data_IF_639624528342
#
_entry.id   IF_639624528342
#
_cell.length_a   1.000
_cell.length_b   1.000
_cell.length_c   1.000
_cell.angle_alpha   90.00
_cell.angle_beta   90.00
_cell.angle_gamma   90.00
#
_symmetry.space_group_name_H-M   'P 1'
#
loop_
_entity.id
_entity.type
_entity.pdbx_description
1 polymer ?
#
# COMPACT_ATOMS: atom_id res chain seq x y z
N UNK A 1 23.61 42.94 26.53
CA UNK A 1 22.28 43.09 25.73
C UNK A 1 21.77 43.92 26.98
N UNK A 2 21.25 45.15 26.97
CA UNK A 2 20.66 46.27 27.82
C UNK A 2 19.95 45.27 28.83
N UNK A 3 19.59 43.99 28.90
CA UNK A 3 19.02 42.81 29.98
C UNK A 3 19.77 42.79 31.09
N UNK A 4 20.96 42.11 30.03
CA UNK A 4 22.04 41.68 30.98
C UNK A 4 22.33 42.63 31.97
N UNK A 5 23.34 43.59 30.89
CA UNK A 5 23.23 45.18 31.92
C UNK A 5 22.91 45.54 32.93
N UNK A 6 21.16 45.66 32.68
CA UNK A 6 20.66 45.89 34.19
C UNK A 6 20.41 44.56 35.23
N UNK A 7 20.46 43.34 34.71
CA UNK A 7 20.78 42.21 35.12
C UNK A 7 21.79 42.34 36.58
N UNK A 8 23.29 42.77 36.02
CA UNK A 8 24.61 43.28 36.89
C UNK A 8 24.36 44.28 37.79
N UNK A 9 23.21 45.44 37.47
CA UNK A 9 23.12 46.76 37.62
C UNK A 9 22.43 46.43 39.44
N UNK A 10 21.21 44.97 39.14
CA UNK A 10 20.08 45.20 40.44
C UNK A 10 20.99 43.63 41.12
N UNK A 11 22.11 43.00 40.84
CA UNK A 11 22.99 42.47 42.02
C UNK A 11 23.49 42.70 43.11
N UNK A 12 22.90 42.78 44.22
CA UNK A 12 23.25 43.37 45.85
C UNK A 12 24.80 43.25 45.94
N UNK A 13 25.31 44.01 46.49
CA UNK A 13 27.06 44.66 46.38
C UNK A 13 27.61 43.41 46.99
N UNK A 14 26.45 42.36 47.98
CA UNK A 14 26.95 41.46 48.57
C UNK A 14 27.17 40.08 47.57
N UNK A 15 26.57 40.04 47.05
CA UNK A 15 27.41 38.73 45.80
C UNK A 15 28.17 39.11 44.96
N UNK A 16 28.92 39.90 45.10
CA UNK A 16 30.78 40.09 44.82
C UNK A 16 31.39 40.17 45.55
N UNK A 17 31.51 39.49 46.29
CA UNK A 17 33.04 38.56 47.25
C UNK A 17 33.67 37.84 46.43
N UNK A 18 34.75 37.53 46.51
CA UNK A 18 35.83 36.74 45.85
C UNK A 18 35.24 35.37 46.35
N UNK A 19 34.67 35.04 47.12
CA UNK A 19 34.46 33.28 47.65
C UNK A 19 32.42 33.53 46.55
N UNK A 20 31.96 34.17 46.31
CA UNK A 20 31.04 33.86 45.29
C UNK A 20 31.33 34.30 43.64
N UNK A 21 32.44 34.66 43.55
CA UNK A 21 32.91 34.65 42.41
C UNK A 21 33.79 33.48 41.89
N UNK A 22 34.36 32.76 42.82
CA UNK A 22 35.03 31.44 42.77
C UNK A 22 33.93 30.21 42.90
N UNK A 23 32.59 30.23 43.45
CA UNK A 23 31.40 29.66 43.60
C UNK A 23 30.59 29.88 41.71
N UNK A 24 30.66 30.84 41.39
CA UNK A 24 30.17 31.28 40.16
C UNK A 24 30.96 30.50 38.80
N UNK A 25 32.16 30.66 38.77
CA UNK A 25 33.24 30.05 38.03
C UNK A 25 33.27 28.65 37.87
N UNK A 26 33.02 28.11 39.35
CA UNK A 26 32.79 26.43 39.26
C UNK A 26 31.66 26.35 38.56
N UNK A 27 30.48 26.44 39.12
CA UNK A 27 29.26 26.41 38.64
C UNK A 27 29.23 26.47 36.81
N UNK A 28 29.88 27.72 36.35
CA UNK A 28 30.10 27.73 34.80
C UNK A 28 30.78 26.93 34.07
N UNK A 29 31.91 26.32 34.72
CA UNK A 29 32.97 25.03 34.26
C UNK A 29 31.97 23.70 33.98
N UNK A 30 31.31 23.39 35.47
CA UNK A 30 30.50 22.48 35.67
C UNK A 30 29.14 22.37 34.38
N UNK A 31 28.76 23.84 34.33
CA UNK A 31 28.05 23.67 33.00
C UNK A 31 28.61 22.84 31.74
N UNK A 32 29.63 23.84 31.30
CA UNK A 32 30.43 23.78 30.08
C UNK A 32 30.84 22.26 30.18
N UNK A 33 30.95 22.03 30.68
CA UNK A 33 31.35 20.29 30.96
C UNK A 33 30.16 19.08 31.01
N UNK A 34 29.40 19.76 31.21
CA UNK A 34 27.67 19.03 31.18
C UNK A 34 27.46 19.42 29.67
N UNK A 35 27.83 20.62 28.77
CA UNK A 35 26.92 20.68 27.37
C UNK A 35 28.08 19.66 26.89
N UNK A 36 28.96 20.01 27.03
CA UNK A 36 30.46 19.16 26.05
C UNK A 36 29.56 17.35 26.57
N UNK A 37 29.24 17.10 27.30
CA UNK A 37 29.26 15.97 27.51
C UNK A 37 27.60 15.26 26.76
N UNK A 38 26.67 16.51 26.47
CA UNK A 38 25.18 16.39 26.17
C UNK A 38 25.41 16.30 24.40
N UNK A 39 26.13 17.59 24.22
CA UNK A 39 26.76 17.40 22.85
C UNK A 39 27.44 16.07 21.93
N UNK A 40 27.81 15.72 23.06
CA UNK A 40 28.95 14.22 22.80
C UNK A 40 28.11 13.01 22.92
N UNK A 41 26.71 13.10 23.30
CA UNK A 41 25.75 12.13 23.34
C UNK A 41 25.18 12.24 22.11
N UNK A 42 24.38 13.60 21.50
CA UNK A 42 23.73 14.01 20.49
C UNK A 42 24.17 13.84 18.90
N UNK A 43 25.86 13.81 19.22
CA UNK A 43 26.62 13.67 18.24
C UNK A 43 26.87 12.51 17.78
N UNK A 44 26.70 11.41 18.43
CA UNK A 44 27.08 9.87 18.65
C UNK A 44 25.95 9.03 18.73
N UNK A 45 25.30 8.52 17.50
CA UNK A 45 24.54 7.00 18.09
C UNK A 45 24.74 6.15 19.23
N UNK A 46 26.21 5.84 19.17
CA UNK A 46 26.31 4.64 19.87
C UNK A 46 26.18 5.17 21.49
N UNK A 47 26.73 6.95 22.22
CA UNK A 47 26.37 7.20 23.28
C UNK A 47 25.17 7.37 23.48
N UNK A 48 24.03 7.54 22.59
CA UNK A 48 22.66 7.96 22.77
C UNK A 48 21.96 6.13 23.06
N UNK A 49 22.42 5.64 22.45
CA UNK A 49 22.17 3.98 22.72
C UNK A 49 21.90 3.53 23.88
N UNK A 50 23.36 4.12 24.30
CA UNK A 50 23.92 3.59 25.55
C UNK A 50 22.98 4.20 26.80
N UNK A 51 22.84 5.62 26.75
CA UNK A 51 21.88 6.39 27.44
C UNK A 51 20.50 5.56 27.86
N UNK A 52 20.03 5.14 26.62
CA UNK A 52 19.00 4.92 26.58
C UNK A 52 18.58 3.86 26.85
N UNK A 53 20.03 2.83 26.75
CA UNK A 53 19.80 1.31 27.29
C UNK A 53 19.91 1.19 28.64
N UNK A 54 20.50 2.22 29.34
CA UNK A 54 20.91 2.57 30.83
C UNK A 54 19.48 3.07 31.86
N UNK A 55 18.97 3.65 30.98
CA UNK A 55 17.33 4.54 31.49
C UNK A 55 16.32 3.06 31.55
N UNK A 56 16.44 2.35 30.26
CA UNK A 56 15.85 1.04 30.53
C UNK A 56 15.99 -0.33 31.06
N UNK A 57 17.21 -0.20 31.87
CA UNK A 57 17.82 -0.89 32.36
C UNK A 57 17.36 -0.37 34.11
N UNK A 58 17.50 0.91 34.41
CA UNK A 58 16.85 1.12 35.56
C UNK A 58 15.66 0.79 35.91
N UNK A 59 14.50 0.82 34.65
CA UNK A 59 13.32 0.90 34.61
C UNK A 59 13.04 -0.73 34.87
N UNK A 60 13.90 -1.23 34.06
CA UNK A 60 13.59 -3.16 34.34
C UNK A 60 14.19 -3.45 35.60
N UNK A 61 15.01 -2.85 36.23
CA UNK A 61 15.64 -3.11 37.69
C UNK A 61 14.23 -2.92 38.83
N UNK A 62 13.10 -1.36 38.84
CA UNK A 62 12.57 -0.90 39.22
C UNK A 62 11.06 -1.52 39.44
N UNK A 63 11.03 -1.92 38.43
CA UNK A 63 9.34 -2.37 37.93
C UNK A 63 9.60 -4.03 37.71
N UNK A 64 10.81 -4.62 37.64
CA UNK A 64 10.96 -6.20 37.47
C UNK A 64 10.38 -7.11 38.20
N UNK A 65 8.90 -7.88 37.67
CA UNK A 65 8.48 -8.87 38.18
C UNK A 65 9.10 -10.08 37.39
N UNK A 66 8.52 -11.70 38.40
CA UNK A 66 9.03 -12.66 38.53
C UNK A 66 8.01 -12.92 36.66
N UNK A 67 8.92 -13.92 36.03
CA UNK A 67 8.10 -14.09 35.02
C UNK A 67 7.09 -14.92 35.15
N UNK A 68 6.01 -14.98 34.81
CA UNK A 68 4.37 -15.46 34.93
C UNK A 68 4.43 -16.71 34.38
N UNK A 69 4.90 -16.93 33.29
CA UNK A 69 4.82 -17.79 32.19
C UNK A 69 6.58 -18.92 32.26
N UNK A 70 6.09 -19.77 32.73
CA UNK A 70 6.74 -21.26 32.89
C UNK A 70 7.18 -21.32 31.19
N UNK A 71 8.29 -22.13 31.02
CA UNK A 71 8.84 -22.91 30.26
C UNK A 71 8.84 -24.08 30.38
N UNK A 72 8.04 -25.03 29.81
CA UNK A 72 7.91 -26.77 29.80
C UNK A 72 8.85 -27.07 28.69
N UNK A 73 9.61 -27.96 29.11
CA UNK A 73 10.15 -28.88 27.81
C UNK A 73 9.26 -29.81 27.36
N UNK A 74 8.91 -29.40 26.16
CA UNK A 74 8.42 -30.32 25.56
C UNK A 74 8.42 -31.71 25.94
N UNK A 75 7.80 -32.98 26.16
CA UNK A 75 8.61 -33.89 26.36
C UNK A 75 8.18 -34.63 24.51
N UNK A 76 9.11 -34.78 23.87
CA UNK A 76 9.07 -35.55 22.55
C UNK A 76 8.54 -36.58 22.29
N UNK A 77 7.18 -36.82 23.11
CA UNK A 77 5.58 -37.51 22.53
C UNK A 77 4.94 -37.15 22.02
N UNK A 78 4.89 -37.47 20.56
CA UNK A 78 3.84 -36.95 19.28
C UNK A 78 2.41 -37.10 20.00
N UNK A 79 1.93 -36.54 21.19
CA UNK A 79 0.51 -36.51 21.29
C UNK A 79 -0.37 -35.69 20.14
N UNK A 80 -0.81 -36.84 18.89
CA UNK A 80 -1.65 -36.56 17.93
C UNK A 80 -2.83 -35.87 18.79
N UNK A 81 -3.13 -35.00 19.78
CA UNK A 81 -4.33 -34.80 19.59
C UNK A 81 -4.58 -34.35 18.42
N UNK A 82 -5.56 -35.13 18.40
CA UNK A 82 -6.26 -34.91 17.05
C UNK A 82 -7.75 -34.05 17.58
N UNK A 83 -7.01 -32.31 17.11
CA UNK A 83 -7.92 -31.55 16.97
C UNK A 83 -9.37 -31.99 16.55
N UNK A 84 -10.13 -32.34 17.05
CA UNK A 84 -11.60 -32.65 16.38
C UNK A 84 -11.46 -30.96 15.25
N UNK A 85 -11.32 -30.57 14.09
CA UNK A 85 -11.39 -29.87 13.22
C UNK A 85 -12.63 -29.74 13.67
N UNK A 86 -12.93 -28.28 14.32
CA UNK A 86 -14.50 -27.75 14.24
C UNK A 86 -14.94 -27.27 12.69
N UNK A 87 -15.69 -27.77 12.71
CA UNK A 87 -16.89 -27.32 11.56
C UNK A 87 -16.26 -25.75 10.75
N UNK A 88 -15.90 -25.93 9.71
CA UNK A 88 -15.56 -25.03 9.04
C UNK A 88 -16.43 -23.44 9.23
N UNK A 89 -16.37 -22.11 9.75
CA UNK A 89 -17.49 -21.60 9.71
C UNK A 89 -17.17 -20.26 8.46
N UNK A 90 -18.24 -19.97 8.48
CA UNK A 90 -18.15 -18.77 6.94
C UNK A 90 -17.96 -17.50 7.99
N UNK A 91 -16.87 -16.31 7.47
CA UNK A 91 -16.41 -15.09 8.16
C UNK A 91 -16.35 -14.58 7.27
N UNK A 92 -16.18 -12.85 7.63
CA UNK A 92 -15.89 -12.09 6.62
C UNK A 92 -14.51 -11.02 6.82
N UNK A 93 -13.30 -11.67 5.83
CA UNK A 93 -11.98 -10.82 6.04
C UNK A 93 -11.94 -9.56 5.20
N UNK A 94 -11.91 -8.54 6.01
CA UNK A 94 -11.64 -7.36 5.53
C UNK A 94 -10.08 -6.91 5.84
N UNK A 95 -9.63 -6.07 4.62
CA UNK A 95 -8.10 -5.21 4.27
C UNK A 95 -8.70 -4.38 4.28
N UNK A 96 -8.14 -2.78 5.54
CA UNK A 96 -8.70 -1.63 5.60
C UNK A 96 -8.27 -0.86 5.06
N UNK A 97 -8.47 0.90 4.64
CA UNK A 97 -7.46 1.53 4.05
C UNK A 97 -6.72 2.11 5.10
N UNK A 98 -6.96 1.95 6.58
CA UNK A 98 -5.71 1.55 7.78
C UNK A 98 -4.61 0.83 7.93
N UNK A 99 -4.55 -0.12 6.57
CA UNK A 99 -3.89 -1.38 6.81
C UNK A 99 -3.93 -2.60 7.73
N UNK A 100 -4.99 -2.44 7.80
CA UNK A 100 -5.45 -3.49 8.86
C UNK A 100 -6.22 -4.79 8.45
N UNK A 101 -5.89 -5.88 9.13
CA UNK A 101 -6.69 -7.07 8.55
C UNK A 101 -7.69 -7.69 9.63
N UNK A 102 -9.35 -7.39 9.79
CA UNK A 102 -9.99 -7.99 10.30
C UNK A 102 -10.76 -9.27 9.86
N UNK A 103 -11.06 -10.36 10.89
CA UNK A 103 -11.93 -11.39 10.60
C UNK A 103 -13.65 -11.13 11.37
N UNK A 104 -14.42 -11.12 10.66
CA UNK A 104 -15.67 -10.28 11.15
C UNK A 104 -16.82 -11.52 11.06
N UNK A 105 -17.68 -11.46 12.08
CA UNK A 105 -19.01 -12.49 11.77
C UNK A 105 -19.89 -12.43 10.68
N UNK A 106 -20.67 -12.73 9.89
CA UNK A 106 -21.25 -12.03 8.52
C UNK A 106 -22.67 -11.65 9.60
N UNK A 107 -23.05 -12.65 10.16
CA UNK A 107 -24.34 -11.50 11.41
C UNK A 107 -24.05 -10.31 11.90
N UNK A 108 -22.88 -10.02 12.35
CA UNK A 108 -22.87 -8.55 13.16
C UNK A 108 -22.07 -7.30 11.80
N UNK A 109 -22.01 -8.48 10.58
CA UNK A 109 -21.01 -7.12 9.61
C UNK A 109 -22.81 -6.92 8.87
N UNK A 110 -23.40 -7.52 8.71
CA UNK A 110 -24.90 -7.37 8.03
C UNK A 110 -25.54 -6.23 9.44
N UNK A 111 -25.41 -6.48 10.72
CA UNK A 111 -25.71 -5.15 11.40
C UNK A 111 -25.53 -3.95 11.10
N UNK A 112 -24.20 -4.02 11.12
CA UNK A 112 -23.22 -3.02 11.23
C UNK A 112 -22.06 -2.90 10.00
N UNK A 113 -22.22 -2.63 8.93
CA UNK A 113 -21.21 -2.68 7.92
C UNK A 113 -20.11 -1.75 7.62
N UNK A 114 -18.57 -1.98 7.28
CA UNK A 114 -17.69 -1.03 6.93
C UNK A 114 -18.41 0.15 6.59
N UNK A 115 -18.11 1.58 6.62
CA UNK A 115 -18.22 3.02 6.01
C UNK A 115 -17.94 2.54 4.65
N UNK A 116 -18.49 3.07 3.84
CA UNK A 116 -17.69 3.41 2.33
C UNK A 116 -16.40 4.26 2.18
N UNK A 117 -16.11 4.27 0.92
CA UNK A 117 -14.71 5.29 0.97
C UNK A 117 -15.16 6.64 1.03
N UNK A 118 -16.35 6.87 0.37
CA UNK A 118 -17.00 8.17 0.63
C UNK A 118 -17.16 8.54 1.88
N UNK A 119 -17.32 7.54 2.95
CA UNK A 119 -17.52 8.07 4.40
C UNK A 119 -15.94 8.67 5.18
N UNK A 120 -15.45 7.30 5.06
CA UNK A 120 -13.92 7.47 5.63
C UNK A 120 -13.07 6.26 4.78
N UNK A 121 -11.98 7.62 4.57
CA UNK A 121 -10.73 6.58 3.86
C UNK A 121 -10.07 5.55 4.91
N UNK A 122 -10.25 5.70 5.71
CA UNK A 122 -8.90 4.79 6.63
C UNK A 122 -10.00 3.19 7.17
N UNK A 123 -11.01 3.50 7.46
CA UNK A 123 -11.79 2.08 7.83
C UNK A 123 -12.80 1.38 6.70
N UNK A 124 -12.61 1.96 5.60
CA UNK A 124 -13.41 1.38 4.79
C UNK A 124 -12.78 0.40 4.18
N UNK A 125 -13.07 -1.00 3.17
CA UNK A 125 -12.48 -1.95 3.25
C UNK A 125 -12.06 -1.92 1.49
N UNK A 126 -10.53 -1.21 1.68
CA UNK A 126 -10.10 -2.05 0.34
C UNK A 126 -10.13 -3.43 -0.66
N UNK A 127 -10.57 -4.63 0.26
CA UNK A 127 -10.07 -5.80 0.54
C UNK A 127 -11.74 -6.49 0.97
N UNK A 128 -12.65 -7.30 1.01
CA UNK A 128 -13.68 -7.49 1.33
C UNK A 128 -14.17 -9.10 1.29
N UNK A 129 -13.68 -10.08 1.64
CA UNK A 129 -14.44 -11.72 0.91
C UNK A 129 -15.22 -12.38 2.16
N UNK A 130 -16.35 -13.04 1.51
CA UNK A 130 -16.69 -14.23 2.06
C UNK A 130 -15.69 -15.18 2.11
N UNK A 131 -14.78 -15.76 3.61
CA UNK A 131 -14.80 -16.84 3.54
C UNK A 131 -14.40 -17.90 4.83
N UNK A 132 -13.92 -19.06 4.43
CA UNK A 132 -14.25 -19.68 5.96
C UNK A 132 -12.49 -20.17 6.42
N UNK A 133 -12.58 -20.75 7.97
CA UNK A 133 -11.70 -20.19 8.99
C UNK A 133 -10.99 -21.75 8.11
N UNK A 134 -11.00 -22.54 7.33
CA UNK A 134 -10.39 -23.52 6.63
C UNK A 134 -9.70 -23.01 5.77
N UNK A 135 -9.61 -21.74 5.25
CA UNK A 135 -9.35 -21.19 3.96
C UNK A 135 -7.69 -20.34 4.42
N UNK A 136 -6.79 -20.05 3.04
CA UNK A 136 -5.75 -19.43 3.55
C UNK A 136 -6.05 -18.38 2.40
N UNK A 137 -5.53 -16.93 3.57
CA UNK A 137 -5.22 -15.64 2.80
C UNK A 137 -4.03 -15.61 2.02
N UNK A 138 -4.17 -15.54 0.89
CA UNK A 138 -2.85 -14.91 0.15
C UNK A 138 -2.88 -13.49 -0.02
N UNK A 139 -1.44 -12.91 0.29
CA UNK A 139 -1.76 -11.27 0.33
C UNK A 139 -0.21 -11.43 -0.51
N UNK A 140 -0.30 -10.94 -1.72
CA UNK A 140 0.56 -10.26 -2.72
C UNK A 140 1.05 -9.25 -2.49
N UNK A 141 2.49 -8.47 -2.65
CA UNK A 141 3.35 -7.25 -2.46
C UNK A 141 3.84 -6.51 -3.59
N UNK A 142 3.90 -5.26 -3.27
CA UNK A 142 4.21 -4.65 -4.33
C UNK A 142 6.06 -5.19 -4.59
N UNK A 143 6.98 -5.52 -3.84
CA UNK A 143 8.26 -6.08 -4.02
C UNK A 143 7.89 -7.99 -4.73
N UNK A 144 7.11 -8.34 -5.02
CA UNK A 144 6.80 -9.64 -5.83
C UNK A 144 6.92 -10.63 -4.48
N UNK A 145 6.72 -10.59 -3.52
CA UNK A 145 6.46 -11.37 -2.11
C UNK A 145 4.43 -11.84 -2.26
N UNK A 146 4.55 -12.89 -1.64
CA UNK A 146 3.48 -13.66 -1.24
C UNK A 146 3.61 -14.39 -0.03
N UNK A 147 2.42 -13.84 0.99
CA UNK A 147 2.42 -14.26 2.46
C UNK A 147 0.81 -14.67 2.35
N UNK A 148 0.78 -16.23 2.79
CA UNK A 148 -0.05 -17.42 2.91
C UNK A 148 -0.13 -17.10 4.45
N UNK A 149 -1.41 -17.02 5.04
CA UNK A 149 -1.93 -16.70 6.20
C UNK A 149 -3.16 -17.61 6.33
N UNK A 150 -3.35 -18.38 7.40
CA UNK A 150 -4.74 -19.05 7.58
C UNK A 150 -5.45 -17.95 7.98
N UNK A 151 -7.20 -18.14 7.64
CA UNK A 151 -7.53 -17.57 8.17
C UNK A 151 -8.22 -17.71 9.44
N UNK A 152 -8.06 -18.29 10.16
CA UNK A 152 -8.17 -19.20 11.42
C UNK A 152 -7.81 -18.25 12.30
N UNK A 153 -6.25 -18.23 11.82
CA UNK A 153 -5.15 -17.32 12.91
C UNK A 153 -5.43 -15.64 12.91
N UNK A 154 -6.30 -14.92 12.68
CA UNK A 154 -6.75 -13.77 12.47
C UNK A 154 -7.45 -13.55 13.50
N UNK A 155 -7.60 -12.59 14.39
CA UNK A 155 -8.60 -12.52 15.71
C UNK A 155 -10.00 -12.01 15.06
N UNK A 156 -10.88 -12.93 15.73
CA UNK A 156 -12.31 -12.20 15.59
C UNK A 156 -12.53 -10.72 16.10
N UNK A 157 -12.78 -10.23 15.33
CA UNK A 157 -13.13 -8.39 16.23
C UNK A 157 -14.85 -8.10 15.51
N UNK A 158 -15.53 -7.12 16.24
CA UNK A 158 -16.58 -6.36 15.42
C UNK A 158 -16.14 -5.22 14.49
N UNK A 159 -17.17 -4.74 13.72
CA UNK A 159 -16.90 -4.16 12.08
C UNK A 159 -16.00 -2.64 13.09
N UNK A 160 -16.73 -1.78 13.72
CA UNK A 160 -16.26 -1.41 14.66
C UNK A 160 -14.72 -1.31 15.31
N UNK A 161 -14.42 -2.10 15.59
CA UNK A 161 -13.29 -2.39 16.00
C UNK A 161 -11.70 -2.05 15.49
N UNK A 162 -10.95 -2.57 16.05
CA UNK A 162 -9.33 -2.18 15.24
C UNK A 162 -8.96 -3.35 14.82
N UNK A 163 -8.63 -4.14 13.39
CA UNK A 163 -7.88 -4.92 13.39
C UNK A 163 -6.57 -5.01 13.45
N UNK A 164 -6.23 -6.20 13.21
CA UNK A 164 -4.51 -6.31 13.28
C UNK A 164 -4.18 -5.80 11.94
N UNK A 165 -2.55 -4.65 12.32
CA UNK A 165 -1.66 -4.66 11.04
C UNK A 165 -1.19 -5.45 10.67
N UNK A 166 -1.18 -5.11 9.31
CA UNK A 166 -0.50 -6.08 8.52
C UNK A 166 1.00 -6.46 8.96
N UNK A 167 2.03 -5.03 9.20
CA UNK A 167 3.20 -5.77 9.79
C UNK A 167 3.24 -6.47 11.00
N UNK A 168 1.89 -6.24 11.77
CA UNK A 168 2.09 -7.26 13.02
C UNK A 168 1.62 -8.87 12.70
N UNK A 169 1.27 -8.96 11.48
CA UNK A 169 0.79 -10.19 10.63
C UNK A 169 1.52 -10.96 10.39
N UNK A 170 2.28 -10.29 9.78
CA UNK A 170 3.03 -10.86 8.57
C UNK A 170 4.92 -10.51 8.57
N UNK A 171 5.43 -12.01 9.43
CA UNK A 171 6.79 -12.04 9.47
C UNK A 171 7.37 -11.27 8.34
N UNK A 172 8.37 -10.80 8.71
CA UNK A 172 9.51 -10.18 7.58
C UNK A 172 8.46 -9.34 6.47
N UNK A 173 7.61 -8.97 6.56
CA UNK A 173 7.39 -7.45 6.05
C UNK A 173 8.24 -6.37 5.81
N UNK A 174 8.79 -6.07 4.93
CA UNK A 174 9.54 -4.36 4.85
C UNK A 174 8.71 -3.48 5.02
N UNK A 175 8.80 -2.39 5.68
CA UNK A 175 8.71 -1.34 5.37
C UNK A 175 7.88 -0.49 4.47
N UNK A 176 8.53 -0.58 3.39
CA UNK A 176 8.07 0.19 2.32
C UNK A 176 7.40 -0.98 1.55
N UNK A 177 7.14 -2.17 1.82
CA UNK A 177 6.54 -3.30 1.31
C UNK A 177 4.80 -3.03 1.19
N UNK A 178 4.00 -2.46 0.31
CA UNK A 178 2.98 -2.65 0.61
C UNK A 178 1.89 -3.85 -0.28
N UNK A 179 0.57 -4.10 0.32
CA UNK A 179 -0.29 -5.55 -0.36
C UNK A 179 -0.93 -4.34 -1.46
N UNK A 180 -0.78 -5.12 -2.65
CA UNK A 180 -1.24 -4.93 -3.56
C UNK A 180 -2.69 -5.94 -4.18
N UNK A 181 -2.69 -7.10 -3.69
CA UNK A 181 -4.16 -8.18 -4.11
C UNK A 181 -4.27 -8.59 -2.71
N UNK A 182 -5.46 -9.33 -2.46
CA UNK A 182 -5.21 -10.42 -1.53
C UNK A 182 -6.71 -11.19 -2.38
N UNK A 183 -6.64 -12.70 -1.79
CA UNK A 183 -7.71 -13.80 -2.01
C UNK A 183 -8.19 -14.83 -0.90
N UNK A 184 -9.02 -15.14 -0.94
CA UNK A 184 -8.71 -16.26 0.36
C UNK A 184 -9.37 -17.43 -0.55
N UNK A 185 -8.17 -18.25 -0.47
CA UNK A 185 -8.38 -19.69 -0.78
C UNK A 185 -8.68 -21.20 -0.07
N UNK A 186 -8.95 -22.08 -0.40
CA UNK A 186 -8.59 -23.21 0.01
C UNK A 186 -7.68 -24.32 -0.27
N UNK A 187 -6.90 -24.32 0.11
CA UNK A 187 -5.58 -24.87 -0.60
C UNK A 187 -5.86 -26.45 -1.23
N UNK A 188 -6.77 -27.15 -1.06
CA UNK A 188 -7.09 -28.17 -2.28
C UNK A 188 -7.58 -28.19 -2.77
N UNK A 189 -8.52 -26.89 -3.12
CA UNK A 189 -8.95 -25.91 -4.67
C UNK A 189 -8.02 -25.63 -5.50
N UNK A 190 -6.85 -24.82 -4.73
CA UNK A 190 -5.90 -23.60 -5.80
C UNK A 190 -5.70 -24.40 -7.03
N UNK A 191 -5.66 -25.97 -7.06
CA UNK A 191 -5.78 -26.38 -8.97
C UNK A 191 -6.67 -26.05 -9.94
N UNK A 192 -7.69 -25.82 -9.35
CA UNK A 192 -9.39 -25.37 -9.92
C UNK A 192 -9.21 -23.86 -10.31
N UNK A 193 -8.20 -22.94 -9.49
CA UNK A 193 -8.56 -21.58 -9.37
C UNK A 193 -8.08 -20.96 -11.03
N UNK A 194 -8.35 -20.07 -11.24
CA UNK A 194 -7.70 -19.16 -12.57
C UNK A 194 -6.05 -18.80 -12.22
N UNK A 195 -5.47 -18.85 -13.74
CA UNK A 195 -4.04 -18.57 -13.23
C UNK A 195 -3.62 -17.14 -12.77
N UNK A 196 -2.54 -16.35 -12.09
CA UNK A 196 -2.70 -15.23 -11.54
C UNK A 196 -1.42 -14.29 -12.61
N UNK A 197 -2.11 -13.43 -12.65
CA UNK A 197 -1.23 -12.24 -13.71
C UNK A 197 -0.35 -11.63 -12.44
N UNK A 198 0.52 -10.96 -13.03
CA UNK A 198 1.75 -10.17 -12.42
C UNK A 198 1.83 -9.16 -13.07
N UNK A 199 1.91 -7.63 -12.97
CA UNK A 199 1.92 -6.57 -14.04
C UNK A 199 3.34 -5.59 -13.03
N UNK A 200 4.24 -5.36 -13.71
CA UNK A 200 5.39 -4.19 -13.52
C UNK A 200 4.74 -2.75 -13.58
N UNK A 201 5.28 -2.14 -13.19
CA UNK A 201 5.59 -0.67 -13.70
C UNK A 201 6.74 -0.50 -14.67
N UNK A 202 7.29 -1.30 -15.22
CA UNK A 202 8.17 -1.34 -16.28
C UNK A 202 7.80 -2.23 -17.17
N UNK A 203 6.60 -2.68 -17.27
CA UNK A 203 6.31 -3.28 -18.44
C UNK A 203 6.24 -4.50 -18.74
N UNK A 204 6.45 -5.35 -17.72
CA UNK A 204 6.54 -7.27 -17.82
C UNK A 204 4.92 -7.57 -17.02
N UNK A 205 4.82 -8.74 -17.83
CA UNK A 205 3.53 -9.38 -17.60
C UNK A 205 4.21 -10.84 -17.39
N UNK A 206 3.36 -11.11 -16.03
CA UNK A 206 4.68 -12.57 -15.71
C UNK A 206 2.49 -13.60 -14.92
N UNK A 207 2.15 -14.55 -16.20
CA UNK A 207 1.33 -15.44 -16.06
C UNK A 207 1.87 -16.77 -15.40
N UNK A 208 0.80 -17.39 -14.53
CA UNK A 208 1.68 -18.20 -13.49
C UNK A 208 0.26 -19.52 -13.31
N UNK A 209 0.02 -20.32 -13.00
CA UNK A 209 -0.84 -20.83 -12.79
C UNK A 209 -1.01 -21.33 -11.24
N UNK A 210 -2.00 -21.28 -10.59
CA UNK A 210 -2.91 -20.83 -8.82
C UNK A 210 -2.25 -21.81 -8.28
N UNK A 211 -2.03 -23.15 -8.69
CA UNK A 211 -1.18 -24.30 -8.24
C UNK A 211 -0.07 -24.35 -7.43
N UNK A 212 0.87 -23.16 -8.78
CA UNK A 212 2.18 -23.02 -8.00
C UNK A 212 2.77 -22.50 -6.67
N UNK A 213 0.59 -21.38 -5.88
CA UNK A 213 1.41 -21.12 -4.70
C UNK A 213 1.05 -21.85 -4.03
N UNK A 214 0.33 -23.13 -4.37
CA UNK A 214 0.82 -24.33 -2.90
C UNK A 214 1.78 -24.97 -2.12
N UNK A 215 2.19 -23.11 -1.42
CA UNK A 215 3.66 -23.37 -0.56
C UNK A 215 3.48 -23.31 0.93
N UNK A 216 4.48 -24.43 1.77
CA UNK A 216 4.05 -24.01 3.06
C UNK A 216 4.91 -22.66 3.54
N UNK A 217 5.92 -22.80 2.85
CA UNK A 217 6.75 -21.34 3.96
C UNK A 217 5.71 -20.41 3.69
N UNK A 218 5.88 -19.27 5.04
CA UNK A 218 5.42 -18.12 5.58
C UNK A 218 5.21 -16.93 4.74
N UNK A 219 6.57 -16.97 3.90
CA UNK A 219 6.57 -15.85 2.99
C UNK A 219 7.46 -16.52 1.67
N UNK A 220 7.17 -16.07 0.54
CA UNK A 220 8.11 -16.70 -0.46
C UNK A 220 7.67 -15.85 -1.97
N UNK A 221 8.42 -15.59 -2.66
CA UNK A 221 8.40 -15.09 -4.00
C UNK A 221 7.44 -15.27 -4.67
N UNK A 222 6.77 -14.60 -4.78
CA UNK A 222 5.35 -14.69 -6.22
C UNK A 222 6.01 -14.81 -7.57
N UNK A 223 7.18 -13.86 -7.84
CA UNK A 223 7.70 -13.67 -9.14
C UNK A 223 8.66 -12.33 -8.45
N UNK A 224 9.62 -12.91 -9.52
CA UNK A 224 11.10 -12.24 -9.39
C UNK A 224 10.85 -11.09 -10.15
N UNK A 225 10.57 -9.93 -9.44
CA UNK A 225 10.47 -8.55 -9.48
C UNK A 225 11.93 -8.00 -9.77
N UNK A 226 12.19 -7.27 -11.13
CA UNK A 226 14.21 -6.66 -11.81
C UNK A 226 14.22 -5.50 -10.32
N UNK A 227 15.64 -5.14 -10.22
CA UNK A 227 15.68 -4.24 -9.25
C UNK A 227 15.50 -2.93 -9.86
N UNK A 228 14.88 -2.12 -8.88
CA UNK A 228 14.49 -0.52 -9.49
C UNK A 228 13.12 -1.04 -10.05
N UNK A 229 12.36 -2.00 -10.51
CA UNK A 229 11.03 -1.68 -10.73
C UNK A 229 9.92 -2.35 -9.63
N UNK A 230 9.20 -2.51 -9.68
CA UNK A 230 7.58 -2.48 -8.35
C UNK A 230 6.42 -3.54 -9.30
N UNK A 231 5.81 -4.20 -8.47
CA UNK A 231 4.08 -4.69 -9.10
C UNK A 231 3.57 -3.64 -9.27
N UNK A 232 2.81 -3.58 -9.76
CA UNK A 232 1.87 -2.36 -10.44
C UNK A 232 0.75 -2.98 -9.68
N UNK A 233 0.07 -4.42 -9.75
CA UNK A 233 -1.44 -4.78 -9.94
C UNK A 233 -0.96 -6.47 -10.12
N UNK A 234 -1.64 -7.45 -9.06
CA UNK A 234 -1.95 -8.96 -9.33
C UNK A 234 -3.41 -9.20 -9.92
N UNK A 235 -3.52 -10.14 -10.86
CA UNK A 235 -4.98 -9.93 -11.32
C UNK A 235 -5.14 -11.81 -11.74
N UNK A 236 -6.22 -11.79 -11.14
CA UNK A 236 -6.95 -13.45 -11.54
C UNK A 236 -7.19 -12.91 -13.10
N UNK A 237 -6.36 -14.31 -14.21
CA UNK A 237 -6.31 -14.31 -15.65
C UNK A 237 -7.91 -14.60 -15.59
N UNK A 238 -8.83 -13.68 -16.07
CA UNK A 238 -10.32 -13.90 -16.81
C UNK A 238 -10.00 -15.33 -17.58
N UNK A 239 -10.42 -16.20 -18.50
CA UNK A 239 -10.76 -16.47 -19.50
C UNK A 239 -11.00 -16.05 -20.72
N UNK A 240 -9.83 -15.51 -21.70
CA UNK A 240 -9.82 -14.80 -23.09
C UNK A 240 -10.22 -13.67 -22.65
N UNK A 241 -9.91 -12.83 -22.17
CA UNK A 241 -10.03 -11.27 -22.19
C UNK A 241 -8.45 -10.73 -22.35
N UNK A 242 -8.71 -9.74 -23.74
CA UNK A 242 -7.51 -9.12 -23.72
C UNK A 242 -6.85 -7.99 -22.19
N UNK A 243 -5.60 -8.23 -22.69
CA UNK A 243 -5.11 -7.09 -21.34
C UNK A 243 -4.78 -5.55 -21.67
N UNK A 244 -5.26 -4.52 -21.56
CA UNK A 244 -4.84 -3.36 -21.76
C UNK A 244 -4.23 -2.59 -20.44
N UNK A 245 -3.10 -1.61 -20.79
CA UNK A 245 -2.24 -1.25 -20.16
C UNK A 245 -2.40 0.42 -20.51
N UNK A 246 -2.01 1.65 -19.71
CA UNK A 246 -1.67 2.57 -19.58
C UNK A 246 -0.56 3.21 -18.99
N UNK A 247 0.19 3.84 -19.90
CA UNK A 247 1.63 4.49 -19.04
C UNK A 247 1.40 5.73 -18.30
N UNK A 248 1.88 6.57 -17.78
CA UNK A 248 1.74 7.97 -17.65
C UNK A 248 2.10 8.89 -18.59
N UNK A 249 2.47 9.13 -19.31
CA UNK A 249 3.15 9.49 -20.63
C UNK A 249 1.97 9.65 -21.64
N UNK A 250 1.14 8.85 -20.98
CA UNK A 250 -0.47 8.34 -21.59
C UNK A 250 -0.23 7.70 -23.08
N UNK A 251 0.50 6.55 -23.16
CA UNK A 251 0.71 5.57 -24.35
C UNK A 251 -0.66 4.38 -23.82
N UNK A 252 -0.55 3.59 -24.45
CA UNK A 252 -1.45 2.10 -24.14
C UNK A 252 -1.46 1.64 -25.15
N UNK A 253 -1.49 0.22 -25.01
CA UNK A 253 -1.65 -0.75 -25.60
C UNK A 253 -2.31 -2.14 -25.17
N UNK A 254 -3.09 -2.82 -25.64
CA UNK A 254 -3.70 -3.57 -26.08
C UNK A 254 -3.18 -5.07 -26.94
N UNK A 255 -4.02 -6.12 -26.41
CA UNK A 255 -2.96 -7.55 -26.73
C UNK A 255 -3.60 -8.75 -25.81
N UNK A 256 -3.61 -9.60 -26.62
CA UNK A 256 -4.28 -10.70 -25.81
C UNK A 256 -3.70 -12.01 -24.64
N UNK A 257 -4.35 -12.02 -24.13
CA UNK A 257 -3.68 -12.96 -22.86
C UNK A 257 -2.97 -14.26 -23.17
N UNK A 258 -3.54 -14.70 -24.63
CA UNK A 258 -2.65 -16.20 -25.10
C UNK A 258 -1.59 -15.81 -25.32
N UNK A 259 -1.29 -14.69 -25.41
CA UNK A 259 0.24 -14.46 -26.26
C UNK A 259 1.35 -13.96 -24.71
N UNK A 260 0.23 -14.10 -23.54
CA UNK A 260 1.32 -14.27 -22.29
C UNK A 260 1.81 -15.82 -21.53
N UNK A 261 2.77 -16.53 -22.22
CA UNK A 261 3.20 -17.86 -21.24
C UNK A 261 3.31 -18.17 -20.21
N UNK A 262 2.35 -19.20 -19.50
CA UNK A 262 2.07 -19.45 -18.33
C UNK A 262 3.73 -19.81 -17.95
N UNK A 263 3.95 -19.34 -16.88
CA UNK A 263 5.65 -19.71 -16.58
C UNK A 263 5.54 -19.58 -14.76
N UNK A 264 6.66 -20.84 -14.23
CA UNK A 264 6.37 -21.18 -12.81
C UNK A 264 6.84 -19.69 -12.14
N UNK A 265 7.12 -19.73 -10.57
CA UNK A 265 6.57 -19.11 -9.83
C UNK A 265 8.08 -18.13 -9.50
N UNK A 266 9.13 -18.51 -9.79
CA UNK A 266 10.50 -17.45 -9.85
C UNK A 266 10.72 -17.20 -10.71
N UNK A 267 9.70 -17.00 -11.96
CA UNK A 267 10.21 -16.34 -13.40
C UNK A 267 9.73 -14.92 -13.07
N UNK A 268 10.70 -14.07 -13.95
CA UNK A 268 10.20 -12.43 -14.04
C UNK A 268 9.01 -11.93 -14.50
N UNK A 269 8.66 -13.11 -15.75
CA UNK A 269 7.91 -13.11 -17.12
C UNK A 269 8.55 -12.25 -18.19
N UNK A 270 7.63 -11.95 -19.01
CA UNK A 270 7.98 -11.32 -19.94
C UNK A 270 7.55 -9.97 -20.56
N UNK A 271 8.00 -9.33 -21.44
CA UNK A 271 7.69 -7.77 -21.51
C UNK A 271 6.05 -7.70 -22.15
N UNK A 272 5.44 -7.29 -21.44
CA UNK A 272 3.94 -6.71 -22.02
C UNK A 272 4.42 -5.34 -23.17
N UNK A 273 5.13 -4.20 -22.58
CA UNK A 273 4.97 -2.81 -23.24
C UNK A 273 6.38 -2.44 -23.35
N UNK A 274 7.21 -2.20 -24.41
CA UNK A 274 8.38 -1.07 -23.91
C UNK A 274 7.93 0.38 -23.21
N UNK A 275 8.31 0.38 -22.39
CA UNK A 275 8.33 1.52 -21.69
C UNK A 275 9.44 2.45 -21.62
N UNK A 276 9.66 3.75 -21.91
CA UNK A 276 10.68 4.67 -22.07
C UNK A 276 11.15 5.13 -20.65
N UNK A 277 12.16 5.87 -20.71
CA UNK A 277 13.02 5.70 -19.78
C UNK A 277 12.48 7.14 -18.66
N UNK A 278 12.29 6.85 -17.35
CA UNK A 278 10.83 7.78 -17.14
C UNK A 278 9.70 8.12 -17.16
N UNK A 279 9.09 6.94 -17.50
CA UNK A 279 7.64 6.87 -17.68
C UNK A 279 7.45 5.19 -17.06
N UNK A 280 6.62 5.03 -17.00
CA UNK A 280 5.81 4.01 -16.39
C UNK A 280 4.15 3.61 -16.73
N UNK A 281 4.35 2.02 -16.36
CA UNK A 281 2.99 2.06 -16.12
C UNK A 281 2.27 2.35 -15.25
N UNK A 282 0.65 2.46 -15.62
CA UNK A 282 -0.17 3.14 -14.50
C UNK A 282 -1.00 2.69 -13.93
N UNK A 283 -1.77 1.91 -14.92
CA UNK A 283 -2.95 0.75 -15.05
C UNK A 283 -2.50 -0.05 -15.83
N UNK A 284 -3.32 -1.22 -15.65
CA UNK A 284 -3.40 -2.47 -16.36
C UNK A 284 -5.14 -3.17 -16.10
N UNK A 285 -5.95 -3.80 -16.77
CA UNK A 285 -7.10 -4.37 -16.36
C UNK A 285 -7.42 -5.66 -17.74
N UNK A 286 -8.10 -6.43 -17.42
CA UNK A 286 -8.63 -7.18 -18.58
C UNK A 286 -10.27 -6.75 -18.68
N UNK A 287 -10.93 -6.47 -20.11
CA UNK A 287 -12.00 -5.52 -20.52
C UNK A 287 -13.06 -5.96 -21.12
N UNK A 288 -14.22 -5.72 -21.01
CA UNK A 288 -15.13 -6.34 -21.74
C UNK A 288 -15.75 -5.45 -22.78
N UNK A 289 -16.88 -6.17 -23.82
CA UNK A 289 -17.29 -5.02 -24.90
C UNK A 289 -17.71 -3.81 -24.62
N UNK A 290 -18.44 -3.95 -23.40
CA UNK A 290 -19.73 -2.85 -23.00
C UNK A 290 -18.31 -1.60 -22.07
N UNK A 291 -17.30 -2.14 -21.93
CA UNK A 291 -16.52 -1.32 -20.61
C UNK A 291 -16.29 -0.05 -21.38
N UNK A 292 -16.21 1.06 -20.72
CA UNK A 292 -15.96 2.11 -20.72
C UNK A 292 -14.42 2.75 -20.29
N UNK A 293 -13.52 3.68 -20.22
CA UNK A 293 -12.10 4.07 -19.72
C UNK A 293 -12.30 5.71 -19.62
N UNK A 294 -12.09 6.18 -18.31
CA UNK A 294 -11.76 7.01 -18.19
C UNK A 294 -10.46 7.45 -18.03
N UNK A 295 -9.91 8.16 -18.45
CA UNK A 295 -8.69 8.86 -18.35
C UNK A 295 -8.57 10.44 -18.17
N UNK A 296 -7.73 10.74 -16.78
CA UNK A 296 -7.72 11.36 -16.23
C UNK A 296 -5.95 12.30 -16.14
N UNK A 297 -5.62 13.40 -16.24
CA UNK A 297 -4.95 14.68 -16.20
C UNK A 297 -4.29 14.62 -14.58
N UNK A 298 -3.04 14.93 -14.95
CA UNK A 298 -2.45 16.03 -13.66
C UNK A 298 -3.04 17.29 -13.57
N UNK A 299 -3.99 17.94 -13.87
CA UNK A 299 -4.52 18.87 -14.28
C UNK A 299 -5.89 18.77 -14.14
N UNK A 300 -6.58 18.18 -14.17
CA UNK A 300 -8.04 17.29 -14.18
C UNK A 300 -8.60 17.50 -15.17
N UNK A 301 -8.07 17.17 -16.59
CA UNK A 301 -8.46 17.10 -17.44
C UNK A 301 -8.98 15.47 -17.61
N UNK A 302 -10.35 15.67 -18.45
CA UNK A 302 -10.46 13.87 -18.48
C UNK A 302 -11.43 13.63 -19.61
N UNK A 303 -11.56 12.87 -19.98
CA UNK A 303 -11.89 11.83 -21.06
C UNK A 303 -12.69 10.40 -20.74
N UNK A 304 -13.39 10.32 -21.60
CA UNK A 304 -14.17 8.92 -21.52
C UNK A 304 -13.67 8.39 -23.19
N UNK A 305 -13.61 6.98 -22.62
CA UNK A 305 -13.08 6.14 -24.34
C UNK A 305 -14.00 5.00 -24.30
N UNK A 306 -14.42 4.35 -25.62
CA UNK A 306 -15.14 3.31 -25.42
C UNK A 306 -13.88 1.95 -25.41
N UNK A 307 -14.19 0.78 -24.92
CA UNK A 307 -12.99 -0.41 -25.53
C UNK A 307 -12.79 -0.69 -26.71
N UNK A 308 -13.88 -0.60 -27.90
CA UNK A 308 -13.25 -0.48 -29.01
C UNK A 308 -12.78 0.23 -29.72
N UNK A 309 -12.66 1.77 -28.80
CA UNK A 309 -11.45 2.53 -29.52
C UNK A 309 -9.79 2.30 -29.42
N UNK A 310 -9.41 1.06 -28.83
CA UNK A 310 -8.60 0.67 -28.56
C UNK A 310 -7.87 -1.03 -29.27
N UNK A 311 -7.42 -0.53 -30.47
CA UNK A 311 -7.60 -1.42 -31.51
C UNK A 311 -6.39 -2.52 -31.01
N UNK A 312 -6.26 -3.71 -31.29
CA UNK A 312 -5.62 -5.09 -30.45
C UNK A 312 -4.10 -5.20 -31.15
N UNK A 313 -3.19 -5.07 -30.71
CA UNK A 313 -2.01 -5.20 -30.92
C UNK A 313 -0.91 -6.36 -30.67
N UNK A 314 0.09 -6.43 -31.32
CA UNK A 314 1.08 -7.67 -30.43
C UNK A 314 2.01 -7.10 -29.35
N UNK A 315 2.07 -7.88 -28.40
CA UNK A 315 2.75 -7.81 -26.90
C UNK A 315 4.27 -7.10 -27.35
N UNK A 316 4.62 -6.61 -26.53
CA UNK A 316 6.28 -5.66 -26.32
C UNK A 316 6.12 -4.84 -27.61
N UNK A 317 5.18 -3.88 -27.76
CA UNK A 317 5.03 -2.66 -28.87
C UNK A 317 5.24 -1.20 -27.70
N UNK A 318 5.57 -0.74 -27.93
CA UNK A 318 5.32 1.07 -28.08
C UNK A 318 3.96 1.49 -27.63
N UNK A 319 2.96 0.73 -27.98
CA UNK A 319 1.97 0.94 -27.82
C UNK A 319 1.67 2.19 -28.66
N UNK A 320 0.54 3.15 -28.54
CA UNK A 320 -0.33 4.23 -28.96
C UNK A 320 -0.90 5.14 -28.09
N UNK A 321 -0.14 6.71 -28.51
CA UNK A 321 -1.14 7.53 -27.77
C UNK A 321 -3.09 7.71 -27.17
N UNK A 322 -3.01 7.53 -26.39
CA UNK A 322 -4.20 7.36 -25.82
C UNK A 322 -4.80 8.70 -25.09
N UNK A 323 -3.87 9.37 -25.00
CA UNK A 323 -4.18 11.08 -24.41
C UNK A 323 -3.63 11.89 -25.44
N UNK A 324 -3.79 13.66 -25.41
CA UNK A 324 -3.14 14.16 -26.17
C UNK A 324 -2.77 15.39 -24.90
N UNK A 325 -1.69 15.43 -25.28
CA UNK A 325 -1.08 16.68 -23.96
C UNK A 325 -1.05 18.38 -25.00
N UNK A 326 -1.28 19.30 -24.00
CA UNK A 326 -1.14 20.80 -24.65
C UNK A 326 0.12 20.77 -24.50
N UNK A 327 1.00 21.12 -25.65
CA UNK A 327 2.79 21.81 -25.54
C UNK A 327 3.16 22.66 -24.30
N UNK A 328 2.15 23.75 -23.98
CA UNK A 328 1.97 24.68 -22.71
C UNK A 328 1.41 23.78 -21.67
N UNK A 329 1.33 22.83 -21.62
CA UNK A 329 0.86 22.02 -20.51
C UNK A 329 -0.28 21.87 -19.47
N UNK A 330 -1.10 23.22 -20.55
CA UNK A 330 -2.52 23.39 -19.89
C UNK A 330 -3.11 22.60 -19.50
N UNK A 331 -3.42 21.25 -20.22
CA UNK A 331 -3.95 20.50 -19.76
C UNK A 331 -3.68 18.72 -19.43
N UNK A 332 -2.60 19.32 -18.45
CA UNK A 332 -1.47 18.42 -17.85
C UNK A 332 -0.06 17.96 -18.67
N UNK A 333 0.64 17.28 -18.41
CA UNK A 333 1.72 16.64 -18.44
C UNK A 333 1.62 15.53 -18.46
N UNK A 334 0.91 14.38 -18.04
CA UNK A 334 0.88 13.20 -17.78
C UNK A 334 -0.19 12.75 -16.91
N UNK A 335 -1.04 11.55 -17.21
CA UNK A 335 -1.83 10.81 -16.93
C UNK A 335 -1.84 10.77 -15.27
N UNK A 336 -2.70 11.36 -14.32
CA UNK A 336 -2.76 10.83 -12.26
C UNK A 336 -4.06 9.89 -12.75
N UNK A 337 -4.88 9.36 -13.27
CA UNK A 337 -5.75 8.64 -13.12
C UNK A 337 -6.29 7.60 -14.38
N UNK A 338 -6.80 6.40 -14.01
CA UNK A 338 -7.12 5.62 -15.45
C UNK A 338 -8.38 4.49 -14.33
N UNK A 339 -9.70 5.05 -14.85
CA UNK A 339 -10.84 4.51 -14.13
C UNK A 339 -11.49 3.24 -15.30
N UNK A 340 -11.36 2.28 -14.57
CA UNK A 340 -12.47 1.07 -15.35
C UNK A 340 -13.63 1.59 -15.43
N UNK A 341 -14.61 1.58 -16.29
CA UNK A 341 -16.52 1.73 -16.04
C UNK A 341 -16.98 0.71 -16.77
N UNK A 342 -17.69 -0.46 -15.67
CA UNK A 342 -18.69 -1.32 -16.27
C UNK A 342 -20.07 -0.14 -16.26
N UNK A 343 -21.20 -1.20 -16.66
CA UNK A 343 -22.42 -0.19 -17.54
C UNK A 343 -23.38 0.23 -16.23
N UNK A 344 -23.48 -0.10 -14.80
CA UNK A 344 -23.99 0.92 -13.74
C UNK A 344 -22.99 1.08 -13.04
N UNK A 345 -21.95 1.32 -13.26
CA UNK A 345 -20.90 2.36 -12.19
C UNK A 345 -21.25 4.02 -12.80
N UNK A 346 -20.95 4.31 -11.70
CA UNK A 346 -22.29 5.84 -11.41
C UNK A 346 -21.08 6.83 -11.05
N UNK A 347 -20.39 6.94 -9.98
CA UNK A 347 -19.76 7.97 -9.51
C UNK A 347 -17.89 7.18 -9.42
N UNK A 348 -17.15 8.36 -9.93
CA UNK A 348 -15.66 8.48 -9.68
C UNK A 348 -15.30 9.42 -8.56
N UNK A 349 -14.40 9.22 -7.96
CA UNK A 349 -13.15 9.75 -6.48
C UNK A 349 -12.67 9.94 -7.43
N UNK A 350 -12.18 12.01 -7.51
CA UNK A 350 -11.01 11.95 -7.76
C UNK A 350 -10.24 12.60 -6.86
N UNK A 351 -8.83 12.08 -6.23
CA UNK A 351 -8.13 13.03 -5.69
C UNK A 351 -7.22 13.39 -6.21
N UNK A 352 -7.33 14.52 -5.08
CA UNK A 352 -6.06 15.62 -5.32
C UNK A 352 -5.18 15.71 -4.26
N UNK A 353 -3.82 16.72 -4.24
CA UNK A 353 -2.79 16.41 -3.83
C UNK A 353 -2.62 17.71 -2.42
N UNK A 354 -3.72 18.21 -2.15
CA UNK A 354 -3.78 19.21 -1.35
C UNK A 354 -5.19 19.45 -0.87
N UNK A 355 -6.16 19.37 -1.86
CA UNK A 355 -7.74 19.81 -1.80
C UNK A 355 -8.09 17.85 -1.83
N UNK A 356 -9.19 18.64 -0.70
CA UNK A 356 -10.19 16.90 -0.62
C UNK A 356 -10.55 16.68 -2.60
N UNK A 357 -10.83 15.11 -2.08
CA UNK A 357 -10.99 14.27 -2.86
C UNK A 357 -12.62 14.81 -3.77
N UNK A 358 -12.54 15.02 -4.84
CA UNK A 358 -14.27 15.15 -5.67
C UNK A 358 -14.58 13.79 -6.14
N UNK A 359 -16.04 14.40 -5.71
CA UNK A 359 -16.75 13.06 -6.47
C UNK A 359 -17.32 13.90 -7.79
N UNK A 360 -16.95 12.41 -8.82
CA UNK A 360 -17.83 13.34 -9.90
C UNK A 360 -19.01 11.77 -11.04
N UNK A 361 -19.64 12.17 -10.81
CA UNK A 361 -20.23 11.83 -11.83
C UNK A 361 -20.03 11.25 -12.94
N UNK A 362 -20.17 9.87 -13.65
CA UNK A 362 -19.87 9.36 -14.84
C UNK A 362 -20.15 9.90 -16.22
N UNK A 363 -21.39 10.59 -16.10
CA UNK A 363 -21.94 11.49 -17.33
C UNK A 363 -21.40 13.12 -17.28
N UNK A 364 -20.96 13.54 -16.38
CA UNK A 364 -19.40 14.45 -16.21
C UNK A 364 -18.62 14.33 -17.68
N UNK A 365 -18.31 12.98 -17.28
CA UNK A 365 -16.98 12.66 -18.20
C UNK A 365 -17.39 12.23 -19.66
N UNK A 366 -17.03 13.64 -20.42
CA UNK A 366 -17.40 13.44 -22.17
C UNK A 366 -16.74 12.27 -22.81
N UNK A 367 -17.64 11.68 -23.64
CA UNK A 367 -16.91 10.55 -24.44
C UNK A 367 -16.44 11.39 -25.75
N UNK A 368 -15.02 10.91 -26.06
CA UNK A 368 -13.93 11.59 -26.73
C UNK A 368 -13.59 10.13 -27.37
N UNK A 369 -12.59 10.32 -28.63
CA UNK A 369 -11.42 10.03 -29.03
C UNK A 369 -10.28 9.77 -28.49
N UNK A 370 -9.01 9.12 -28.91
CA UNK A 370 -8.10 8.76 -28.54
C UNK A 370 -7.74 9.80 -28.74
N UNK A 371 -7.95 10.81 -29.83
CA UNK A 371 -6.98 11.97 -30.54
C UNK A 371 -7.28 13.13 -29.45
N UNK A 372 -8.26 13.49 -28.84
CA UNK A 372 -8.81 14.18 -28.17
C UNK A 372 -7.94 14.74 -26.68
N UNK A 373 -8.18 16.23 -26.61
CA UNK A 373 -7.25 16.51 -25.28
C UNK A 373 -7.73 16.69 -23.70
N UNK A 374 -9.35 15.90 -23.79
CA UNK A 374 -9.99 15.40 -22.58
C UNK A 374 -10.54 17.63 -22.55
N UNK A 375 -11.45 17.08 -21.73
CA UNK A 375 -12.06 18.14 -20.87
C UNK A 375 -11.59 18.24 -19.28
N UNK A 376 -12.12 20.12 -18.96
CA UNK A 376 -11.91 19.99 -17.64
C UNK A 376 -12.47 19.56 -16.80
N UNK A 377 -12.69 18.89 -15.95
CA UNK A 377 -13.41 17.95 -15.34
C UNK A 377 -13.41 18.35 -13.42
N UNK A 378 -11.87 18.65 -13.03
CA UNK A 378 -11.70 19.37 -11.92
C UNK A 378 -10.60 20.10 -11.72
N UNK A 379 -11.04 21.34 -11.08
CA UNK A 379 -10.43 22.62 -11.28
C UNK A 379 -8.76 22.34 -10.26
N UNK A 380 -7.43 22.31 -10.60
CA UNK A 380 -6.53 21.79 -9.86
C UNK A 380 -6.25 23.79 -9.38
N UNK A 381 -6.66 23.79 -8.10
CA UNK A 381 -6.58 25.75 -7.59
C UNK A 381 -5.07 25.87 -7.24
N UNK A 382 -3.98 26.96 -7.65
CA UNK A 382 -2.88 26.88 -7.15
C UNK A 382 -2.20 26.03 -7.07
N UNK A 383 -1.27 25.72 -7.38
CA UNK A 383 -0.28 24.19 -7.58
C UNK A 383 -0.63 23.04 -7.11
N UNK A 384 -2.28 22.95 -7.05
CA UNK A 384 -2.55 21.64 -6.83
C UNK A 384 -2.39 20.96 -7.89
N UNK A 385 -2.15 19.50 -7.45
CA UNK A 385 -2.12 18.26 -8.71
C UNK A 385 -3.09 17.31 -8.40
N UNK A 386 -4.13 16.81 -9.54
CA UNK A 386 -4.89 15.58 -9.44
C UNK A 386 -3.65 14.56 -9.29
N UNK A 387 -3.76 13.07 -8.01
CA UNK A 387 -3.10 12.45 -7.79
C UNK A 387 -3.19 11.06 -8.04
N UNK A 388 -4.84 10.77 -8.44
CA UNK A 388 -5.27 10.02 -8.53
C UNK A 388 -6.99 9.98 -9.15
N UNK A 389 -7.45 9.15 -9.58
CA UNK A 389 -8.70 8.39 -9.45
C UNK A 389 -9.43 6.89 -9.30
N UNK A 390 -10.26 6.74 -8.72
CA UNK A 390 -10.78 5.55 -8.57
C UNK A 390 -12.63 5.28 -8.62
N UNK A 391 -13.11 4.14 -8.80
CA UNK A 391 -14.61 3.94 -8.61
C UNK A 391 -14.51 3.88 -7.60
N UNK A 392 -16.13 4.35 -7.19
CA UNK A 392 -16.83 3.99 -5.48
C UNK A 392 -18.35 3.35 -6.31
N UNK A 393 -18.02 2.15 -5.94
CA UNK A 393 -18.89 1.06 -5.66
C UNK A 393 -19.88 1.76 -4.37
#
# INVERSE_FOLDING_TARGET
SDAQAQAILDMRLQRLTNLEIIALRKEYEDILKLIDRLEGILHSEKKLLAVIRKELQEIAEEFADERRTTIEKADESPLEVEEEAAAPEEVIVAFTGAGQLKRMNPALYKKTPLPTRAEDDKEFADFLFMAKTDETLLIFTDHGNCYPLPVASLNEVKPKERGQLLSGVLAGLEDDEKALWMTCIRMADVGHLPDILFITRQGMVKRTAAADYDVRSKKFAAVNVKDGDRLLTVLPAASRDDLLLFTRSGLCIRFSLDSVPVQGRVAAGVRCMQVEDGDEVIWCGQLQDSDQIVLLTDRGYAKRLLYVDFEKQNRNGKGVKSFYFNKNGSNGKQLAGVVRLEKDDHLIRVQQAKSPATLVERDNVRLQGKQDRGMPLVIAVMDDVVTGAELLE
#
